data_IF_242870539483
#
_entry.id   IF_242870539483
#
_cell.length_a   1.000
_cell.length_b   1.000
_cell.length_c   1.000
_cell.angle_alpha   90.00
_cell.angle_beta   90.00
_cell.angle_gamma   90.00
#
_symmetry.space_group_name_H-M   'P 1'
#
loop_
_entity.id
_entity.type
_entity.pdbx_description
1 polymer ?
#
# COMPACT_ATOMS: atom_id res chain seq x y z
N UNK A 1 19.76 21.24 7.66
CA UNK A 1 19.79 19.47 7.82
C UNK A 1 18.68 18.64 7.08
N UNK A 2 19.25 17.96 6.43
CA UNK A 2 18.44 17.07 5.45
C UNK A 2 17.89 15.96 6.02
N UNK A 3 16.35 16.14 6.46
CA UNK A 3 15.96 14.82 6.55
C UNK A 3 16.24 13.63 6.17
N UNK A 4 15.83 12.46 6.80
CA UNK A 4 16.03 10.94 6.52
C UNK A 4 15.20 11.02 5.53
N UNK A 5 15.54 10.18 4.44
CA UNK A 5 14.17 9.68 3.27
C UNK A 5 13.16 8.96 3.80
N UNK A 6 11.95 9.35 3.49
CA UNK A 6 10.49 8.26 4.04
C UNK A 6 10.23 7.91 2.15
N UNK A 7 9.06 7.04 2.16
CA UNK A 7 8.03 6.76 1.26
C UNK A 7 7.40 7.72 1.05
N UNK A 8 7.32 8.39 1.91
CA UNK A 8 6.53 9.29 2.07
C UNK A 8 6.76 10.59 0.87
N UNK A 9 8.23 11.26 1.70
CA UNK A 9 8.75 12.16 1.11
C UNK A 9 9.39 11.54 -0.65
N UNK A 10 9.55 10.39 -0.28
CA UNK A 10 10.07 10.22 -2.57
C UNK A 10 8.91 9.85 -3.14
N UNK A 11 7.97 9.60 -2.56
CA UNK A 11 6.32 10.15 -3.18
C UNK A 11 5.53 11.41 -3.54
N UNK A 12 6.17 12.06 -2.77
CA UNK A 12 6.17 13.86 -2.43
C UNK A 12 6.64 14.36 -3.78
N UNK A 13 8.65 14.24 -3.76
CA UNK A 13 8.86 14.25 -5.38
C UNK A 13 8.78 14.06 -6.12
N UNK A 14 7.92 12.50 -6.43
CA UNK A 14 7.43 11.95 -7.98
C UNK A 14 6.37 12.48 -8.06
N UNK A 15 5.34 13.26 -7.67
CA UNK A 15 3.89 13.93 -8.02
C UNK A 15 3.61 14.57 -9.14
N UNK A 16 4.93 15.32 -9.39
CA UNK A 16 4.54 16.15 -10.99
C UNK A 16 5.49 15.02 -12.03
N UNK A 17 5.94 13.69 -11.90
CA UNK A 17 6.50 13.31 -12.57
C UNK A 17 5.91 12.16 -13.83
N UNK A 18 5.70 13.04 -15.01
CA UNK A 18 4.57 11.99 -16.09
C UNK A 18 6.01 11.64 -16.87
N UNK A 19 7.15 11.89 -17.47
CA UNK A 19 8.02 11.22 -18.09
C UNK A 19 8.21 9.76 -17.75
N UNK A 20 8.02 9.26 -16.45
CA UNK A 20 8.29 7.89 -15.56
C UNK A 20 7.33 7.85 -15.22
N UNK A 21 7.27 6.38 -14.64
CA UNK A 21 6.51 5.76 -13.87
C UNK A 21 6.64 4.34 -13.71
N UNK A 22 5.61 3.80 -13.46
CA UNK A 22 5.88 2.09 -13.30
C UNK A 22 5.03 1.22 -14.39
N UNK A 23 5.83 0.04 -14.56
CA UNK A 23 5.03 -0.35 -15.92
C UNK A 23 4.67 -2.13 -15.37
N UNK A 24 3.54 -2.74 -15.71
CA UNK A 24 3.34 -3.82 -15.62
C UNK A 24 2.69 -4.41 -16.99
N UNK A 25 3.34 -5.30 -17.75
CA UNK A 25 2.56 -5.75 -18.34
C UNK A 25 2.31 -5.10 -19.50
N UNK A 26 1.66 -4.55 -20.16
CA UNK A 26 1.23 -3.37 -21.29
C UNK A 26 0.67 -2.70 -20.45
N UNK A 27 0.61 -2.25 -19.22
CA UNK A 27 0.60 -0.79 -18.65
C UNK A 27 0.71 -0.51 -17.69
N UNK A 28 1.19 0.89 -18.37
CA UNK A 28 2.08 1.93 -17.90
C UNK A 28 1.55 3.16 -17.53
N UNK A 29 1.69 3.50 -15.95
CA UNK A 29 1.39 4.74 -15.41
C UNK A 29 2.26 5.48 -14.85
N UNK A 30 1.95 6.93 -15.40
CA UNK A 30 2.85 7.99 -14.52
C UNK A 30 3.32 8.41 -12.76
N UNK A 31 4.64 8.54 -12.89
CA UNK A 31 4.52 8.59 -11.01
C UNK A 31 3.55 9.75 -10.47
N UNK A 32 3.57 10.58 -11.50
CA UNK A 32 1.88 11.49 -11.18
C UNK A 32 0.66 10.47 -10.70
N UNK A 33 0.34 9.62 -11.75
CA UNK A 33 -1.25 9.31 -11.34
C UNK A 33 -0.66 7.96 -10.39
N UNK A 34 0.60 7.27 -10.33
CA UNK A 34 1.08 6.54 -9.02
C UNK A 34 0.64 7.32 -8.14
N UNK A 35 1.06 8.14 -7.52
CA UNK A 35 1.23 9.28 -6.33
C UNK A 35 -0.52 9.21 -6.20
N UNK A 36 -1.23 10.02 -7.13
CA UNK A 36 -2.51 10.37 -7.10
C UNK A 36 -3.71 9.35 -6.57
N UNK A 37 -3.56 8.21 -7.63
CA UNK A 37 -3.78 6.93 -6.81
C UNK A 37 -3.54 6.13 -5.58
N UNK A 38 -2.26 6.50 -4.87
CA UNK A 38 -2.16 6.85 -3.76
C UNK A 38 -2.67 7.15 -2.68
N UNK A 39 -2.80 8.43 -3.21
CA UNK A 39 -3.49 9.21 -2.04
C UNK A 39 -5.23 9.18 -1.95
N UNK A 40 -5.90 8.41 -3.37
CA UNK A 40 -6.87 7.66 -3.28
C UNK A 40 -7.49 7.40 -2.25
N UNK A 41 -6.08 6.24 -1.99
CA UNK A 41 -6.37 4.85 -1.39
C UNK A 41 -6.13 4.98 0.25
N UNK A 42 -5.17 6.06 0.42
CA UNK A 42 -4.64 6.40 1.56
C UNK A 42 -6.10 7.02 2.30
N UNK A 43 -6.84 8.00 1.58
CA UNK A 43 -8.28 8.59 2.39
C UNK A 43 -9.24 7.43 2.30
N UNK A 44 -9.01 6.35 1.64
CA UNK A 44 -9.80 5.07 1.92
C UNK A 44 -9.33 4.60 3.32
N UNK A 45 -8.51 4.36 3.48
CA UNK A 45 -7.57 3.26 4.47
C UNK A 45 -8.22 4.34 5.60
N UNK A 46 -8.38 5.78 5.71
CA UNK A 46 -8.28 6.57 6.97
C UNK A 46 -10.49 6.16 7.37
N UNK A 47 -10.79 6.24 6.06
CA UNK A 47 -12.14 6.11 6.37
C UNK A 47 -12.08 4.58 7.25
N UNK A 48 -11.74 3.65 6.28
CA UNK A 48 -12.08 2.21 7.19
C UNK A 48 -11.51 1.27 8.18
N UNK A 49 -10.07 2.21 8.81
CA UNK A 49 -9.76 1.90 9.98
C UNK A 49 -10.05 2.98 11.23
N UNK A 50 -10.35 2.06 12.65
CA UNK A 50 -10.71 2.99 13.35
C UNK A 50 -9.39 3.60 14.12
N UNK A 51 -9.30 4.84 14.46
CA UNK A 51 -8.22 5.46 14.80
C UNK A 51 -7.93 4.97 16.22
N UNK A 52 -8.22 3.84 16.95
CA UNK A 52 -7.91 3.62 18.09
C UNK A 52 -7.53 2.04 18.20
N UNK A 53 -7.53 1.56 16.74
CA UNK A 53 -6.63 0.30 16.64
C UNK A 53 -5.14 0.45 15.86
N UNK A 54 -4.58 -0.50 16.03
CA UNK A 54 -3.11 -0.35 15.13
C UNK A 54 -4.13 -0.38 13.36
N UNK A 55 -3.23 0.59 12.64
CA UNK A 55 -3.33 0.81 11.74
C UNK A 55 -2.25 -0.36 10.67
N UNK A 56 -2.94 -1.86 11.24
CA UNK A 56 -2.10 -2.45 9.87
C UNK A 56 -2.88 -3.21 9.04
N UNK A 57 -3.13 -2.93 7.95
CA UNK A 57 -3.63 -3.53 6.69
C UNK A 57 -2.86 -4.75 5.78
N UNK A 58 -3.50 -5.68 6.18
CA UNK A 58 -3.45 -7.07 4.98
C UNK A 58 -3.02 -6.60 3.33
N UNK A 59 -2.19 -6.86 2.70
CA UNK A 59 -2.22 -7.36 1.46
C UNK A 59 -1.76 -8.69 0.89
N UNK A 60 -3.19 -9.42 0.38
CA UNK A 60 -3.21 -11.07 -0.17
C UNK A 60 -3.10 -10.57 -1.83
N UNK A 61 -1.83 -10.23 -2.34
CA UNK A 61 -1.62 -10.11 -3.62
C UNK A 61 -0.98 -10.87 -4.14
N UNK A 62 -0.34 -10.90 -5.74
CA UNK A 62 0.82 -11.12 -6.37
C UNK A 62 1.37 -9.73 -6.45
N UNK A 63 2.81 -9.76 -7.52
CA UNK A 63 3.23 -8.89 -7.62
C UNK A 63 2.68 -8.34 -8.51
N UNK A 64 1.46 -7.20 -8.58
CA UNK A 64 0.18 -6.42 -9.54
C UNK A 64 0.71 -4.99 -9.08
N UNK A 65 0.43 -4.32 -9.71
CA UNK A 65 0.36 -2.74 -9.66
C UNK A 65 -0.15 -2.24 -8.29
N UNK A 66 -1.44 -2.71 -8.35
CA UNK A 66 -2.59 -2.43 -6.65
C UNK A 66 -1.64 -2.74 -5.46
N UNK A 67 -0.86 -3.29 -6.17
CA UNK A 67 0.62 -3.96 -4.42
C UNK A 67 1.54 -2.27 -4.17
N UNK A 68 1.27 -2.01 -5.31
CA UNK A 68 2.52 -0.55 -5.00
C UNK A 68 1.33 0.49 -4.51
N UNK A 69 0.21 0.36 -5.28
CA UNK A 69 -0.65 1.68 -4.78
C UNK A 69 -1.08 1.52 -3.57
N UNK A 70 -0.79 0.23 -2.66
CA UNK A 70 -1.16 0.25 -1.59
C UNK A 70 -0.14 0.37 -0.83
N UNK A 71 1.00 0.00 -0.97
CA UNK A 71 2.16 0.78 0.28
C UNK A 71 2.48 1.83 -0.29
N UNK A 72 2.29 2.85 -1.29
CA UNK A 72 2.15 4.03 -1.55
C UNK A 72 0.61 4.85 -0.41
N UNK A 73 -0.53 4.21 -0.32
CA UNK A 73 -1.52 4.29 0.45
C UNK A 73 -1.14 4.57 2.18
N UNK A 74 -0.31 3.47 2.36
CA UNK A 74 0.10 3.01 4.00
C UNK A 74 0.92 4.30 3.97
N UNK A 75 2.33 4.25 3.47
CA UNK A 75 3.16 5.88 3.61
C UNK A 75 2.46 7.12 3.79
N UNK A 76 1.39 6.93 2.74
CA UNK A 76 0.85 8.47 2.87
C UNK A 76 -0.05 8.51 3.89
N UNK A 77 -1.18 7.37 4.43
CA UNK A 77 -2.10 7.24 5.51
C UNK A 77 -1.43 6.92 7.04
N UNK A 78 -0.11 6.31 6.55
CA UNK A 78 0.61 6.10 8.31
C UNK A 78 0.29 4.99 8.84
N UNK A 79 -0.32 4.09 7.62
CA UNK A 79 -0.70 2.69 7.66
C UNK A 79 0.30 1.72 7.83
N UNK A 80 0.36 0.29 8.33
CA UNK A 80 1.48 -0.57 8.17
C UNK A 80 0.63 -1.87 7.15
N UNK A 81 1.83 -1.93 6.40
CA UNK A 81 1.51 -2.93 5.75
C UNK A 81 2.00 -4.60 5.93
N UNK A 82 0.94 -5.45 5.75
CA UNK A 82 1.81 -7.06 6.46
C UNK A 82 1.23 -7.22 4.91
N UNK A 83 2.54 -8.36 4.05
CA UNK A 83 2.52 -8.68 3.27
C UNK A 83 2.23 -9.91 3.41
N UNK A 84 1.16 -11.09 2.97
CA UNK A 84 0.44 -12.08 3.16
C UNK A 84 1.02 -12.74 2.39
N UNK A 85 1.89 -14.20 2.91
CA UNK A 85 1.95 -15.02 2.16
C UNK A 85 0.90 -15.76 0.82
N UNK A 86 0.62 -15.54 -0.55
CA UNK A 86 -0.75 -16.19 -1.49
C UNK A 86 -0.24 -17.76 -1.58
N UNK A 87 0.40 -18.33 -1.10
CA UNK A 87 0.67 -19.59 -1.38
C UNK A 87 -0.27 -20.25 -0.24
N UNK A 88 -0.32 -19.42 1.08
CA UNK A 88 -0.75 -19.95 2.53
C UNK A 88 -2.15 -20.34 2.20
N UNK A 89 -3.28 -20.98 2.98
CA UNK A 89 -4.27 -21.24 2.81
C UNK A 89 -5.25 -21.53 4.37
N UNK A 90 -6.28 -21.57 4.37
CA UNK A 90 -6.88 -22.17 5.52
C UNK A 90 -6.66 -21.54 6.89
N UNK A 91 -6.63 -22.26 8.18
CA UNK A 91 -5.81 -21.86 9.22
C UNK A 91 -4.88 -21.58 9.33
N UNK A 92 -3.20 -21.61 8.62
CA UNK A 92 -2.27 -21.08 8.28
C UNK A 92 -2.33 -19.53 8.04
N UNK A 93 -3.05 -19.05 6.96
CA UNK A 93 -3.84 -17.94 6.83
C UNK A 93 -3.77 -17.22 7.87
N UNK A 94 -5.30 -18.11 8.37
CA UNK A 94 -6.14 -16.88 9.66
C UNK A 94 -4.93 -16.90 10.41
N UNK A 95 -4.01 -17.67 11.08
CA UNK A 95 -3.06 -17.70 11.86
C UNK A 95 -2.35 -16.47 11.36
N UNK A 96 -1.71 -15.90 9.99
CA UNK A 96 -0.89 -15.17 9.77
C UNK A 96 -1.74 -13.71 10.11
N UNK A 97 -2.81 -13.67 9.62
CA UNK A 97 -3.78 -12.19 9.98
C UNK A 97 -3.37 -12.21 10.84
N UNK A 98 -4.12 -13.12 11.89
CA UNK A 98 -4.28 -12.47 13.28
C UNK A 98 -2.92 -12.18 14.14
N UNK A 99 -1.47 -12.95 13.65
CA UNK A 99 0.06 -12.59 14.25
C UNK A 99 -0.22 -10.71 13.98
N UNK A 100 -0.37 -10.80 12.75
CA UNK A 100 0.13 -9.09 12.21
C UNK A 100 -1.02 -8.42 12.51
N UNK A 101 -1.86 -9.03 13.37
CA UNK A 101 -3.01 -7.89 13.74
C UNK A 101 -3.67 -7.03 12.93
N UNK A 102 -3.83 -7.38 11.46
CA UNK A 102 -4.29 -6.98 9.87
C UNK A 102 -6.13 -6.93 10.50
N UNK A 103 -6.42 -5.39 10.36
CA UNK A 103 -7.79 -4.95 10.87
C UNK A 103 -8.65 -4.88 9.27
N UNK A 104 -8.11 -4.65 8.03
CA UNK A 104 -8.57 -5.24 6.77
C UNK A 104 -7.73 -6.27 6.04
N UNK A 105 -8.14 -6.71 4.82
CA UNK A 105 -7.47 -7.05 4.12
C UNK A 105 -7.67 -7.25 3.05
N UNK A 106 -6.76 -6.43 1.91
CA UNK A 106 -7.04 -6.83 -0.04
C UNK A 106 -6.66 -7.48 -0.65
N UNK A 107 -7.60 -8.25 -1.01
CA UNK A 107 -6.93 -9.70 -1.85
C UNK A 107 -7.47 -9.19 -3.59
N UNK A 108 -6.84 -9.53 -4.84
CA UNK A 108 -7.07 -9.49 -6.15
C UNK A 108 -8.42 -10.78 -6.55
#
# INVERSE_FOLDING_TARGET
>A
MTADPTVTSLLTRLSDIDDRGMAFADTRISWREHVRASHDRAALLRDLLDENAPPHIGVLMDNVPEFSLLLGAAALSGSVVAGLNTTRRGEALARDIALTDCRVVFTE
#
